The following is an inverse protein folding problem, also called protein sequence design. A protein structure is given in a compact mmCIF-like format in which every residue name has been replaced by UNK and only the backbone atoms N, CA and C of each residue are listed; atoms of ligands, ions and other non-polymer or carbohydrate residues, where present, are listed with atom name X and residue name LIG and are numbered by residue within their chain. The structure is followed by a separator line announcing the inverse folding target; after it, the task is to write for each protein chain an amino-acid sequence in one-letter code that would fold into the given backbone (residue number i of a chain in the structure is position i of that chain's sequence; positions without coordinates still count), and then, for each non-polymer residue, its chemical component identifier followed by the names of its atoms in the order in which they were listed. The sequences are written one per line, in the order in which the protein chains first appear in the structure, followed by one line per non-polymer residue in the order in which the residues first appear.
data_IF_311548735906
#
_entry.id   IF_311548735906
#
_cell.length_a   1.000
_cell.length_b   1.000
_cell.length_c   1.000
_cell.angle_alpha   90.00
_cell.angle_beta   90.00
_cell.angle_gamma   90.00
#
_symmetry.space_group_name_H-M   'P 1'
#
loop_
_entity.id
_entity.type
_entity.pdbx_description
1 polymer ?
#
# COMPACT_ATOMS: atom_id res chain seq x y z
N UNK A 1 17.47 13.54 15.99
CA UNK A 1 16.12 13.28 15.28
C UNK A 1 16.32 11.82 14.83
N UNK A 2 15.73 11.29 15.42
CA UNK A 2 15.98 9.47 14.89
C UNK A 2 14.56 9.39 14.37
N UNK A 3 14.99 8.96 12.93
CA UNK A 3 13.86 8.65 12.17
C UNK A 3 13.32 7.83 12.41
N UNK A 4 12.11 8.21 12.65
CA UNK A 4 11.38 6.72 13.38
C UNK A 4 11.25 5.84 12.59
N UNK A 5 11.23 4.37 13.18
CA UNK A 5 11.11 2.83 12.10
C UNK A 5 9.52 3.22 11.54
N UNK A 6 9.59 3.53 10.40
CA UNK A 6 8.07 3.17 9.65
C UNK A 6 7.97 2.10 8.92
N UNK A 7 7.81 1.36 10.15
CA UNK A 7 7.08 -0.16 9.32
C UNK A 7 5.66 0.22 9.32
N UNK A 8 5.17 0.52 8.32
CA UNK A 8 3.81 -0.03 7.97
C UNK A 8 3.54 -0.80 8.00
N UNK A 9 2.58 -1.62 9.20
CA UNK A 9 2.23 -3.11 8.68
C UNK A 9 1.78 -3.45 7.66
N UNK A 10 2.75 -4.04 6.85
CA UNK A 10 2.34 -4.02 5.41
C UNK A 10 1.08 -4.84 4.78
N UNK A 11 0.76 -5.47 5.86
CA UNK A 11 -0.74 -6.07 5.77
C UNK A 11 -1.49 -4.88 5.18
N UNK A 12 -2.42 -3.86 5.50
CA UNK A 12 -2.75 -2.86 5.30
C UNK A 12 -3.43 -2.05 3.85
N UNK A 13 -1.75 -1.82 3.37
CA UNK A 13 -2.03 -1.40 1.45
C UNK A 13 -1.68 -1.91 0.51
N UNK A 14 -1.18 -3.17 0.19
CA UNK A 14 -1.16 -4.15 -0.42
C UNK A 14 -2.52 -4.77 -1.00
N UNK A 15 -3.17 -3.94 -2.02
CA UNK A 15 -3.91 -4.66 -3.11
C UNK A 15 -4.43 -5.97 -2.85
N UNK A 16 -5.30 -6.30 -2.06
CA UNK A 16 -5.46 -7.69 -1.98
C UNK A 16 -6.27 -8.21 -2.82
N UNK A 17 -5.06 -9.53 -3.89
CA UNK A 17 -5.65 -10.08 -4.48
C UNK A 17 -5.84 -11.48 -4.03
N UNK A 18 -7.41 -11.84 -4.69
CA UNK A 18 -8.00 -13.28 -4.34
C UNK A 18 -7.30 -14.05 -3.88
N UNK A 19 -6.76 -14.77 -2.47
CA UNK A 19 -6.49 -15.77 -2.34
C UNK A 19 -7.52 -16.08 -1.01
N UNK A 20 -8.74 -16.27 -0.97
CA UNK A 20 -9.75 -16.83 -0.26
C UNK A 20 -9.73 -18.20 0.40
N UNK A 21 -8.87 -19.06 0.09
CA UNK A 21 -8.66 -19.99 1.32
C UNK A 21 -7.68 -19.80 2.28
N UNK A 22 -7.01 -18.93 2.17
CA UNK A 22 -5.68 -18.90 3.56
C UNK A 22 -4.96 -17.46 3.36
N UNK A 23 -5.56 -16.68 3.92
CA UNK A 23 -5.19 -15.33 4.00
C UNK A 23 -3.67 -15.61 4.94
N UNK A 24 -3.26 -16.63 5.71
CA UNK A 24 -2.52 -16.00 7.04
C UNK A 24 -1.03 -16.77 6.22
N UNK A 25 -1.49 -17.49 5.45
CA UNK A 25 -0.36 -18.29 4.27
C UNK A 25 0.07 -17.09 3.41
N UNK A 26 -0.71 -16.18 2.52
CA UNK A 26 -0.53 -15.36 1.89
C UNK A 26 0.34 -14.10 2.64
N UNK A 27 0.32 -14.07 3.85
CA UNK A 27 1.06 -13.09 4.45
C UNK A 27 2.47 -13.61 4.76
N UNK A 28 2.40 -14.70 5.03
CA UNK A 28 3.66 -15.15 5.52
C UNK A 28 4.62 -15.50 4.69
N UNK A 29 4.03 -15.81 2.85
CA UNK A 29 5.01 -16.07 1.65
C UNK A 29 5.85 -14.42 1.53
N UNK A 30 4.41 -13.54 1.87
CA UNK A 30 4.65 -11.91 1.25
C UNK A 30 5.87 -11.53 2.33
N UNK A 31 6.04 -12.19 3.82
CA UNK A 31 6.88 -11.33 4.44
C UNK A 31 8.03 -11.83 4.49
N UNK A 32 8.28 -13.09 4.26
CA UNK A 32 9.27 -14.15 4.40
C UNK A 32 10.00 -13.63 2.61
N UNK A 33 9.10 -13.29 1.76
CA UNK A 33 9.69 -12.38 0.76
C UNK A 33 10.38 -11.37 0.49
N UNK A 34 10.08 -10.50 1.00
CA UNK A 34 10.80 -8.65 1.67
C UNK A 34 11.70 -9.40 2.72
N UNK A 35 11.49 -10.13 3.78
CA UNK A 35 12.76 -10.12 4.58
C UNK A 35 14.13 -10.89 3.47
N UNK A 36 13.31 -12.02 2.83
CA UNK A 36 14.50 -12.63 1.83
C UNK A 36 15.18 -11.25 0.67
N UNK A 37 14.44 -10.12 0.40
CA UNK A 37 14.74 -9.39 -1.09
C UNK A 37 15.68 -8.33 0.00
N UNK A 38 15.04 -7.77 1.19
CA UNK A 38 16.08 -7.27 2.75
C UNK A 38 17.26 -7.78 2.40
N UNK A 39 17.24 -9.02 2.72
CA UNK A 39 18.89 -9.82 3.44
C UNK A 39 19.53 -10.03 2.38
N UNK A 40 19.13 -10.18 0.80
CA UNK A 40 20.04 -10.08 -0.34
C UNK A 40 20.65 -9.32 -0.25
N UNK A 41 19.51 -7.77 -0.28
CA UNK A 41 19.59 -6.64 -0.79
C UNK A 41 21.28 -5.92 -0.12
N UNK A 42 21.89 -6.56 1.65
CA UNK A 42 21.90 -5.90 2.92
C UNK A 42 23.38 -6.95 2.71
N UNK A 43 23.05 -8.03 2.02
CA UNK A 43 24.15 -9.00 1.78
C UNK A 43 25.16 -8.43 0.43
N UNK A 44 24.67 -8.02 -0.64
CA UNK A 44 25.01 -7.55 -1.71
C UNK A 44 25.95 -6.11 -1.21
N UNK A 45 24.85 -5.02 -0.32
CA UNK A 45 25.41 -3.89 -0.67
C UNK A 45 27.02 -3.83 0.30
N UNK A 46 27.02 -4.77 0.93
CA UNK A 46 28.69 -5.22 2.19
C UNK A 46 29.72 -5.80 1.04
N UNK A 47 29.24 -6.22 -0.05
CA UNK A 47 30.23 -7.05 -1.27
C UNK A 47 30.65 -6.02 -2.19
N UNK A 48 28.87 -5.58 -2.49
CA UNK A 48 29.39 -4.86 -4.56
C UNK A 48 28.40 -3.40 -3.75
N UNK A 49 29.17 -2.07 -2.98
CA UNK A 49 28.63 -1.22 -2.41
C UNK A 49 28.22 -0.53 -3.97
N UNK A 50 28.77 0.16 -4.97
CA UNK A 50 27.94 0.62 -6.03
C UNK A 50 27.55 0.00 -7.18
N UNK A 51 27.45 -1.15 -7.59
CA UNK A 51 26.46 -1.96 -8.62
C UNK A 51 25.13 -2.86 -7.90
N UNK A 52 24.53 -2.47 -7.54
CA UNK A 52 23.34 -3.10 -7.27
C UNK A 52 22.33 -2.62 -7.18
N UNK A 53 21.39 -3.27 -8.40
CA UNK A 53 19.81 -2.15 -8.66
C UNK A 53 19.20 -2.30 -7.40
N UNK A 54 18.79 -1.54 -6.39
CA UNK A 54 17.81 -1.29 -5.80
C UNK A 54 16.34 -0.66 -6.06
N UNK A 55 15.45 -1.21 -5.07
CA UNK A 55 13.78 -0.50 -5.56
C UNK A 55 13.71 0.21 -4.71
N UNK A 56 13.81 1.63 -5.15
CA UNK A 56 13.72 2.85 -4.07
C UNK A 56 12.28 3.73 -4.23
N UNK A 57 11.65 4.04 -3.15
CA UNK A 57 10.94 4.46 -3.30
C UNK A 57 10.70 6.09 -2.25
N UNK A 58 10.74 7.23 -3.13
CA UNK A 58 10.55 8.36 -2.43
C UNK A 58 9.50 8.59 -2.06
N UNK A 59 9.29 9.13 -0.40
CA UNK A 59 8.39 9.54 0.33
C UNK A 59 6.95 10.46 -0.48
N UNK A 60 5.63 10.75 -0.48
CA UNK A 60 5.15 11.97 -0.79
C UNK A 60 5.79 13.11 -0.45
N UNK A 61 5.46 14.30 -1.68
CA UNK A 61 5.93 15.42 -1.02
C UNK A 61 5.51 15.89 -0.18
N UNK A 62 6.06 16.84 1.14
CA UNK A 62 5.88 17.38 1.91
C UNK A 62 4.41 18.28 1.82
N UNK A 63 3.86 18.71 0.76
CA UNK A 63 3.39 19.82 0.82
C UNK A 63 1.87 18.99 0.32
N UNK A 64 1.73 18.09 -0.50
CA UNK A 64 0.75 16.89 -0.81
C UNK A 64 0.11 16.22 0.79
N UNK A 65 1.15 15.67 1.42
CA UNK A 65 1.12 15.22 2.65
C UNK A 65 0.39 15.91 3.74
N UNK A 66 1.15 17.09 3.74
CA UNK A 66 0.50 18.02 4.71
C UNK A 66 -1.25 18.46 4.33
N UNK A 67 -1.26 18.29 2.98
CA UNK A 67 -2.87 18.69 2.72
C UNK A 67 -3.42 17.11 2.57
N UNK A 68 -3.10 16.39 2.39
CA UNK A 68 -3.76 14.86 3.01
C UNK A 68 -4.36 15.28 4.14
N UNK A 69 -3.08 15.32 5.06
CA UNK A 69 -3.47 15.10 6.67
C UNK A 69 -3.99 16.11 7.25
N UNK A 70 -4.26 17.17 6.85
CA UNK A 70 -5.28 18.45 7.16
C UNK A 70 -6.76 18.51 6.66
N UNK A 71 -6.75 17.63 5.87
CA UNK A 71 -8.14 17.34 5.18
C UNK A 71 -8.97 16.33 5.45
N UNK A 72 -8.70 15.33 6.46
CA UNK A 72 -9.44 14.53 7.32
C UNK A 72 -9.07 14.59 8.85
N UNK A 73 -9.21 15.84 9.60
CA UNK A 73 -8.55 15.62 10.83
C UNK A 73 -8.95 14.79 11.88
N UNK A 74 -10.01 13.63 11.83
CA UNK A 74 -10.98 12.69 12.48
C UNK A 74 -10.83 11.61 12.23
N UNK A 75 -11.12 11.25 11.09
CA UNK A 75 -11.05 10.35 10.13
C UNK A 75 -10.27 9.51 10.54
N UNK A 76 -9.10 10.28 9.50
CA UNK A 76 -7.47 9.80 9.75
C UNK A 76 -6.91 8.87 11.19
N UNK A 77 -7.75 9.17 12.11
CA UNK A 77 -7.29 8.91 13.57
C UNK A 77 -7.92 7.51 13.81
N UNK A 78 -9.12 7.23 13.19
CA UNK A 78 -9.89 5.61 12.85
C UNK A 78 -8.60 4.86 11.97
N UNK A 79 -8.91 5.66 11.09
CA UNK A 79 -7.66 4.59 9.86
C UNK A 79 -6.41 3.93 10.71
N UNK A 80 -6.37 2.68 11.01
CA UNK A 80 -5.18 1.86 11.21
C UNK A 80 -4.03 2.13 10.68
N UNK A 81 -3.92 2.03 9.46
CA UNK A 81 -2.83 1.99 8.63
C UNK A 81 -2.03 3.80 8.88
N UNK A 82 -2.81 4.42 9.43
CA UNK A 82 -1.79 6.15 9.75
C UNK A 82 -1.76 6.24 11.09
N UNK A 83 -2.28 5.06 11.92
CA UNK A 83 -2.06 5.71 13.30
C UNK A 83 -0.65 5.65 13.84
N UNK A 84 0.60 5.09 12.73
CA UNK A 84 1.99 5.45 12.82
C UNK A 84 2.52 6.71 12.08
N UNK A 85 1.78 7.73 12.02
CA UNK A 85 2.28 8.95 11.74
C UNK A 85 2.43 9.33 12.82
N UNK A 86 3.39 10.48 12.60
CA UNK A 86 3.59 11.42 13.92
C UNK A 86 2.73 12.77 13.64
N UNK A 87 1.72 12.79 14.38
CA UNK A 87 1.09 14.49 14.38
C UNK A 87 1.34 14.74 15.04
N UNK A 88 1.49 16.04 15.49
CA UNK A 88 1.56 17.04 16.27
C UNK A 88 0.25 16.85 17.47
N UNK A 89 0.21 15.26 18.34
CA UNK A 89 -1.13 14.48 18.94
C UNK A 89 -0.50 15.10 19.76
N UNK A 90 -1.20 16.78 20.60
CA UNK A 90 -1.45 16.73 22.17
C UNK A 90 -2.85 16.58 22.28
N UNK A 91 -3.51 15.99 21.31
CA UNK A 91 -5.06 15.28 21.17
C UNK A 91 -5.42 14.34 21.45
N UNK A 92 -6.28 14.32 22.56
CA UNK A 92 -6.41 13.12 23.73
C UNK A 92 -6.50 11.61 23.09
N UNK A 93 -6.30 10.46 24.09
CA UNK A 93 -6.65 9.20 23.11
C UNK A 93 -8.07 8.90 22.72
N UNK A 94 -8.14 8.22 21.98
CA UNK A 94 -9.84 8.20 21.73
C UNK A 94 -10.35 7.56 22.84
N UNK A 95 -11.38 7.79 23.73
CA UNK A 95 -11.30 7.51 24.67
C UNK A 95 -13.22 7.48 24.50
N UNK A 96 -14.04 5.69 24.74
CA UNK A 96 -15.50 6.26 24.47
C UNK A 96 -16.33 7.70 25.25
N UNK A 97 -15.59 7.52 26.84
CA UNK A 97 -15.95 8.58 27.69
C UNK A 97 -15.56 9.83 27.13
N UNK A 98 -14.69 9.99 26.49
CA UNK A 98 -14.73 11.49 25.85
C UNK A 98 -15.98 11.89 25.17
N UNK A 99 -17.07 10.86 24.70
CA UNK A 99 -18.22 11.52 23.76
C UNK A 99 -19.50 11.58 25.11
N UNK A 100 -19.42 11.24 26.03
CA UNK A 100 -19.73 11.77 27.24
C UNK A 100 -20.10 12.79 27.89
N UNK A 101 -20.67 13.30 28.69
CA UNK A 101 -21.17 14.59 28.87
C UNK A 101 -20.99 14.14 30.31
N UNK A 102 -20.51 14.89 31.68
CA UNK A 102 -20.78 14.45 33.53
C UNK A 102 -22.21 14.05 33.48
N UNK A 103 -23.04 14.07 32.75
CA UNK A 103 -24.33 13.41 33.31
C UNK A 103 -24.77 12.71 32.09
N UNK A 104 -24.12 11.95 31.80
CA UNK A 104 -24.01 11.05 30.87
C UNK A 104 -24.90 11.30 29.11
N UNK A 105 -25.02 12.96 28.91
CA UNK A 105 -25.73 12.77 27.76
C UNK A 105 -24.58 12.52 26.35
N UNK A 106 -24.61 12.12 25.38
CA UNK A 106 -23.82 12.22 24.73
C UNK A 106 -23.40 13.91 23.79
N UNK A 107 -22.00 13.83 23.48
CA UNK A 107 -21.44 14.99 23.40
C UNK A 107 -21.22 14.83 21.69
N UNK A 108 -21.38 14.21 21.04
CA UNK A 108 -21.61 13.70 19.78
C UNK A 108 -22.09 14.17 18.51
N UNK A 109 -20.87 15.18 17.73
CA UNK A 109 -22.01 15.84 16.73
C UNK A 109 -21.59 15.30 15.38
N UNK A 110 -22.56 15.31 14.47
CA UNK A 110 -22.99 14.81 13.24
C UNK A 110 -21.52 14.41 12.21
N UNK A 111 -20.53 15.41 12.65
CA UNK A 111 -19.00 15.40 12.17
C UNK A 111 -18.20 14.51 13.40
N UNK A 112 -18.70 13.61 14.24
CA UNK A 112 -17.95 13.02 15.16
C UNK A 112 -18.90 11.56 14.44
N UNK A 113 -19.72 11.45 13.57
CA UNK A 113 -20.52 10.19 13.54
C UNK A 113 -19.59 9.51 12.28
N UNK A 114 -19.48 8.53 11.89
CA UNK A 114 -18.45 7.46 10.85
C UNK A 114 -19.82 6.88 10.12
N UNK A 115 -20.10 7.11 8.70
CA UNK A 115 -21.28 6.30 7.96
C UNK A 115 -20.55 4.93 8.03
N UNK A 116 -21.63 3.83 8.38
CA UNK A 116 -20.97 2.70 8.10
C UNK A 116 -22.67 2.10 7.42
N UNK A 117 -22.22 0.91 5.95
CA UNK A 117 -22.64 0.01 5.16
C UNK A 117 -23.47 -0.28 6.23
N UNK A 118 -25.15 -0.29 5.38
CA UNK A 118 -25.80 -1.03 6.71
C UNK A 118 -26.37 -2.36 6.55
N UNK A 119 -25.93 -3.02 5.21
CA UNK A 119 -25.61 -4.29 5.36
C UNK A 119 -24.48 -4.60 6.26
N UNK A 120 -23.09 -4.12 6.06
CA UNK A 120 -22.22 -4.03 6.92
C UNK A 120 -22.00 -4.33 8.50
N UNK A 121 -22.84 -2.91 8.66
CA UNK A 121 -23.74 -2.95 10.15
C UNK A 121 -24.19 -4.20 11.04
N UNK A 122 -25.38 -4.58 9.87
CA UNK A 122 -26.01 -5.95 10.65
C UNK A 122 -25.43 -7.08 10.60
N UNK A 123 -24.69 -6.88 9.47
CA UNK A 123 -23.37 -8.66 9.58
C UNK A 123 -22.73 -8.24 10.71
N UNK A 124 -21.98 -7.47 11.76
CA UNK A 124 -21.45 -7.21 12.70
C UNK A 124 -22.40 -7.52 13.76
N UNK A 125 -23.60 -7.04 13.82
CA UNK A 125 -24.29 -7.31 14.79
C UNK A 125 -24.55 -8.83 14.64
N UNK A 126 -24.94 -9.46 13.71
CA UNK A 126 -25.52 -10.56 13.73
C UNK A 126 -24.42 -11.50 13.77
N UNK A 127 -23.28 -11.65 13.70
CA UNK A 127 -22.08 -12.53 14.43
C UNK A 127 -21.92 -11.82 15.57
N UNK A 128 -21.58 -10.85 16.42
CA UNK A 128 -21.48 -10.72 17.76
C UNK A 128 -22.60 -11.39 18.55
N UNK A 129 -24.23 -11.29 17.78
CA UNK A 129 -25.26 -11.88 18.93
C UNK A 129 -24.95 -13.50 18.82
N UNK A 130 -24.38 -13.97 17.74
CA UNK A 130 -23.61 -15.59 17.53
C UNK A 130 -22.93 -16.13 18.80
N UNK A 131 -22.13 -14.38 18.87
CA UNK A 131 -20.95 -15.37 19.52
C UNK A 131 -19.21 -15.52 18.62
N UNK A 132 -19.51 -15.02 17.87
CA UNK A 132 -18.32 -15.26 16.83
C UNK A 132 -17.71 -13.69 16.16
N UNK A 133 -17.40 -13.28 17.38
CA UNK A 133 -15.96 -12.28 17.93
C UNK A 133 -15.56 -11.88 16.46
N UNK A 134 -14.16 -13.51 16.67
CA UNK A 134 -13.53 -13.14 15.20
C UNK A 134 -13.91 -12.79 13.95
N UNK A 135 -15.55 -12.68 13.32
CA UNK A 135 -15.52 -12.61 12.28
C UNK A 135 -15.91 -11.13 12.25
N UNK A 136 -16.79 -10.19 13.54
CA UNK A 136 -17.19 -8.94 13.98
C UNK A 136 -15.73 -8.30 13.63
N UNK A 137 -14.91 -8.92 14.15
CA UNK A 137 -13.92 -7.67 14.94
C UNK A 137 -13.36 -7.70 12.85
N UNK A 138 -13.35 -9.04 11.91
CA UNK A 138 -12.28 -9.26 10.36
C UNK A 138 -13.07 -7.94 10.21
N UNK A 139 -14.46 -7.91 10.46
CA UNK A 139 -15.65 -6.59 9.49
C UNK A 139 -15.14 -5.89 9.93
N UNK A 140 -15.33 -5.23 10.75
CA UNK A 140 -14.50 -4.26 11.74
C UNK A 140 -13.10 -3.15 11.06
N UNK A 141 -12.55 -4.42 10.75
CA UNK A 141 -10.86 -4.24 10.78
C UNK A 141 -10.91 -3.92 9.24
N UNK A 142 -11.69 -4.50 8.07
CA UNK A 142 -11.57 -4.12 6.64
C UNK A 142 -11.87 -2.56 6.13
N UNK A 143 -11.35 -2.01 6.04
CA UNK A 143 -11.02 -0.25 5.89
C UNK A 143 -11.90 -0.13 4.21
N UNK A 144 -11.48 -0.94 3.39
CA UNK A 144 -12.00 -0.91 2.22
C UNK A 144 -13.40 -0.92 2.22
N UNK A 145 -14.38 -1.51 3.18
CA UNK A 145 -15.71 -1.65 3.70
C UNK A 145 -16.37 -0.56 4.35
N UNK A 146 -15.57 0.21 4.56
CA UNK A 146 -16.09 1.66 5.82
C UNK A 146 -15.82 2.75 4.61
N UNK A 147 -17.00 3.00 4.35
CA UNK A 147 -17.11 4.87 3.24
C UNK A 147 -15.83 5.70 2.88
N UNK A 148 -16.02 6.52 4.37
CA UNK A 148 -14.99 6.89 4.50
C UNK A 148 -13.12 6.66 4.97
N UNK A 149 -13.46 5.43 5.40
CA UNK A 149 -11.82 4.64 5.41
C UNK A 149 -11.34 4.58 3.84
N UNK A 150 -11.95 3.72 2.95
CA UNK A 150 -11.51 3.71 1.42
C UNK A 150 -11.52 4.65 0.96
N UNK A 151 -12.18 5.91 1.18
CA UNK A 151 -11.73 7.02 0.08
C UNK A 151 -10.19 7.75 0.83
N UNK A 152 -9.79 7.95 2.21
CA UNK A 152 -8.76 8.15 2.61
C UNK A 152 -7.64 7.11 1.76
N UNK A 153 -8.23 6.09 2.37
CA UNK A 153 -6.89 4.83 1.20
C UNK A 153 -6.42 5.39 0.11
N UNK A 154 -7.48 5.62 -0.54
CA UNK A 154 -7.70 5.84 -2.43
C UNK A 154 -6.73 6.91 -2.38
N UNK A 155 -6.97 8.45 -1.58
CA UNK A 155 -6.23 9.47 -1.43
C UNK A 155 -5.08 9.31 -1.13
N UNK A 156 -4.52 8.55 -0.30
CA UNK A 156 -2.90 8.25 0.00
C UNK A 156 -2.54 8.04 -0.51
N UNK A 157 -3.67 6.35 -1.21
CA UNK A 157 -2.36 5.81 -2.39
C UNK A 157 -2.15 6.44 -3.92
N UNK A 158 -2.96 7.60 -3.86
CA UNK A 158 -2.66 8.97 -5.09
C UNK A 158 -1.56 9.47 -5.22
N UNK A 159 -1.62 10.21 -3.84
CA UNK A 159 -0.06 10.64 -3.26
C UNK A 159 1.01 10.59 -3.65
N UNK A 160 1.13 8.60 -3.14
CA UNK A 160 2.81 7.80 -3.38
C UNK A 160 2.90 7.97 -4.24
N UNK A 161 4.59 8.56 -4.26
CA UNK A 161 5.39 8.05 -5.63
C UNK A 161 5.68 6.94 -6.00
N UNK A 162 5.57 6.67 -6.84
CA UNK A 162 5.85 5.29 -7.46
C UNK A 162 7.78 4.90 -7.23
N UNK A 163 7.70 3.70 -7.11
CA UNK A 163 8.71 2.84 -6.40
C UNK A 163 9.35 2.45 -7.92
N UNK A 164 10.49 2.72 -7.92
CA UNK A 164 11.80 2.53 -9.20
C UNK A 164 12.63 2.00 -8.74
N UNK A 165 13.70 1.17 -9.59
CA UNK A 165 14.64 0.63 -9.80
C UNK A 165 16.29 2.34 -10.01
N UNK A 166 17.30 1.97 -8.93
CA UNK A 166 18.24 2.99 -8.75
C UNK A 166 19.51 2.21 -8.37
N UNK A 167 20.53 2.97 -9.22
CA UNK A 167 21.71 1.61 -9.22
C UNK A 167 22.06 2.55 -8.00
N UNK A 168 22.88 1.76 -6.85
CA UNK A 168 23.47 1.84 -5.64
C UNK A 168 24.60 2.74 -5.56
N UNK A 169 25.30 2.53 -6.70
CA UNK A 169 26.28 3.63 -6.54
C UNK A 169 26.50 5.46 -6.96
N UNK A 170 25.01 4.79 -7.94
CA UNK A 170 24.17 6.39 -7.96
C UNK A 170 23.32 7.13 -6.66
N UNK A 171 23.40 6.20 -5.46
CA UNK A 171 22.52 6.89 -4.42
C UNK A 171 23.17 7.81 -3.43
N UNK A 172 23.14 9.02 -2.99
CA UNK A 172 24.07 10.01 -1.94
C UNK A 172 22.83 10.01 -0.70
N UNK A 173 23.12 9.50 0.24
CA UNK A 173 22.39 9.59 1.30
C UNK A 173 21.45 8.65 1.90
N UNK A 174 20.44 9.52 2.21
CA UNK A 174 19.36 8.93 2.90
C UNK A 174 18.11 8.15 1.28
N UNK A 175 18.56 8.39 -0.27
CA UNK A 175 18.05 8.89 -1.07
C UNK A 175 17.67 7.48 -1.92
N UNK A 176 17.81 6.69 -1.05
CA UNK A 176 17.68 5.11 -1.26
C UNK A 176 16.62 3.75 -0.22
N UNK A 177 15.71 4.29 0.16
CA UNK A 177 14.66 4.10 1.33
C UNK A 177 13.94 3.57 0.03
N UNK A 178 13.07 2.60 0.33
CA UNK A 178 11.98 2.20 0.19
C UNK A 178 10.78 2.55 0.71
N UNK A 179 9.75 3.83 0.96
CA UNK A 179 8.70 4.63 1.42
C UNK A 179 8.21 3.89 2.55
N UNK A 180 7.38 2.93 1.18
CA UNK A 180 6.41 2.08 1.97
C UNK A 180 6.78 1.07 2.58
N UNK A 181 7.52 0.75 2.37
CA UNK A 181 8.18 -0.78 3.33
C UNK A 181 9.04 -0.42 4.64
N UNK A 182 9.42 0.85 4.59
CA UNK A 182 10.10 1.39 5.76
C UNK A 182 11.66 0.97 6.05
N UNK A 183 12.18 0.65 4.53
CA UNK A 183 13.27 -0.73 4.44
C UNK A 183 13.91 -0.16 3.70
N UNK A 184 15.71 0.06 3.98
CA UNK A 184 16.53 0.10 3.45
C UNK A 184 17.88 -0.32 3.72
N UNK A 185 18.55 -1.44 2.70
CA UNK A 185 18.67 -1.50 1.75
C UNK A 185 17.40 -2.33 1.01
N UNK A 186 16.87 -2.24 -0.27
CA UNK A 186 15.68 -2.98 -0.60
C UNK A 186 16.54 -3.81 -1.97
N UNK A 187 15.55 -4.33 -2.41
CA UNK A 187 15.82 -5.05 -4.09
C UNK A 187 15.08 -6.00 -4.39
N UNK A 188 14.91 -6.53 -5.50
CA UNK A 188 13.99 -7.78 -5.92
C UNK A 188 15.06 -8.74 -6.63
N UNK A 189 14.78 -10.40 -5.53
CA UNK A 189 15.31 -11.59 -5.96
C UNK A 189 14.44 -12.76 -6.31
N UNK A 190 13.02 -12.68 -5.79
CA UNK A 190 12.71 -13.97 -5.33
C UNK A 190 11.72 -14.51 -6.32
N UNK A 191 11.79 -13.88 -7.41
CA UNK A 191 11.13 -14.09 -9.11
C UNK A 191 11.72 -13.83 -10.31
N UNK A 192 12.94 -14.57 -10.36
CA UNK A 192 13.40 -14.11 -11.38
C UNK A 192 12.72 -14.85 -13.11
N UNK A 193 11.98 -15.31 -13.10
CA UNK A 193 11.05 -16.10 -14.54
C UNK A 193 10.74 -15.06 -14.82
N UNK A 194 10.07 -13.94 -13.96
CA UNK A 194 9.21 -12.64 -14.58
C UNK A 194 9.96 -11.39 -14.49
N UNK A 195 11.23 -11.72 -13.73
CA UNK A 195 11.48 -10.26 -13.42
C UNK A 195 12.89 -10.08 -13.70
N UNK A 196 13.65 -9.05 -14.93
CA UNK A 196 15.22 -9.00 -14.69
C UNK A 196 16.06 -9.03 -13.95
N UNK A 197 15.29 -7.77 -13.36
CA UNK A 197 16.27 -7.26 -12.50
C UNK A 197 16.79 -8.65 -11.19
N UNK A 198 15.36 -9.42 -11.25
CA UNK A 198 15.55 -10.44 -10.29
C UNK A 198 16.78 -11.47 -10.78
N UNK A 199 17.01 -11.62 -11.79
CA UNK A 199 18.12 -12.26 -12.80
C UNK A 199 19.40 -11.95 -12.61
N UNK A 200 19.10 -10.45 -12.75
CA UNK A 200 20.86 -9.27 -12.75
C UNK A 200 21.13 -9.40 -10.75
N UNK A 201 20.32 -9.45 -9.92
CA UNK A 201 20.76 -9.60 -8.54
C UNK A 201 21.03 -11.30 -8.27
N UNK A 202 20.44 -12.31 -8.32
CA UNK A 202 21.24 -13.58 -8.39
C UNK A 202 22.59 -13.68 -9.67
N UNK A 203 22.73 -12.90 -10.31
CA UNK A 203 23.92 -13.04 -10.89
C UNK A 203 24.95 -12.10 -10.14
N UNK A 204 24.37 -11.31 -9.71
CA UNK A 204 25.34 -10.58 -9.05
C UNK A 204 25.90 -11.20 -7.49
N UNK A 205 24.56 -11.82 -6.48
CA UNK A 205 24.54 -13.02 -5.77
C UNK A 205 25.86 -14.19 -5.46
N UNK A 206 25.70 -14.60 -6.74
CA UNK A 206 26.57 -15.92 -7.34
C UNK A 206 27.82 -15.30 -7.21
N UNK A 207 28.26 -14.22 -7.78
CA UNK A 207 29.61 -13.53 -8.13
C UNK A 207 30.05 -13.17 -6.46
N UNK A 208 29.35 -12.64 -5.65
CA UNK A 208 29.83 -12.33 -4.57
C UNK A 208 30.07 -13.64 -3.46
N UNK A 209 29.69 -14.46 -3.69
CA UNK A 209 29.21 -16.14 -3.08
C UNK A 209 30.61 -17.24 -3.53
N UNK A 210 30.95 -16.59 -4.78
CA UNK A 210 32.33 -17.17 -5.40
C UNK A 210 33.64 -15.88 -5.33
N UNK A 211 33.10 -15.25 -4.62
CA UNK A 211 34.38 -14.11 -4.64
C UNK A 211 34.81 -13.60 -5.38
N UNK A 212 34.14 -14.11 -6.55
CA UNK A 212 34.43 -13.08 -7.83
C UNK A 212 34.14 -11.67 -7.71
N UNK A 213 34.84 -10.67 -8.97
CA UNK A 213 34.48 -9.31 -8.80
C UNK A 213 32.89 -9.14 -9.61
N UNK A 214 32.36 -8.22 -8.79
CA UNK A 214 31.38 -7.35 -9.66
C UNK A 214 31.52 -8.02 -11.17
N UNK A 215 30.15 -8.71 -11.52
CA UNK A 215 29.72 -9.05 -13.11
C UNK A 215 29.45 -7.58 -13.66
N UNK A 216 28.80 -6.50 -13.43
CA UNK A 216 28.25 -5.85 -13.98
C UNK A 216 29.37 -4.10 -13.04
N UNK A 217 29.33 -3.56 -14.12
CA UNK A 217 29.80 -1.75 -13.51
C UNK A 217 28.50 -0.94 -13.22
N UNK A 218 28.90 -0.01 -11.89
CA UNK A 218 27.88 1.20 -11.67
C UNK A 218 27.31 1.58 -12.88
N UNK A 219 28.00 1.98 -14.19
CA UNK A 219 26.88 2.43 -15.45
C UNK A 219 26.16 1.62 -15.83
N UNK A 220 26.51 0.41 -15.93
CA UNK A 220 25.60 -0.56 -16.66
C UNK A 220 24.76 -1.06 -15.81
N UNK A 221 24.76 -0.98 -14.51
CA UNK A 221 23.80 -1.31 -13.52
C UNK A 221 22.34 0.15 -13.39
N UNK A 222 23.36 1.09 -13.80
CA UNK A 222 22.38 2.68 -14.23
C UNK A 222 21.48 2.58 -15.32
N UNK A 223 22.02 1.98 -16.17
CA UNK A 223 21.38 1.97 -17.56
C UNK A 223 20.00 0.53 -17.74
N UNK A 224 20.90 -0.56 -16.75
CA UNK A 224 19.40 -1.65 -17.15
C UNK A 224 18.56 -1.27 -15.92
N UNK A 225 19.01 -0.29 -14.78
CA UNK A 225 17.65 0.46 -13.88
C UNK A 225 16.49 1.33 -14.94
N UNK A 226 17.23 2.04 -15.78
CA UNK A 226 16.52 2.87 -16.82
C UNK A 226 15.86 2.10 -17.58
N UNK A 227 16.29 1.05 -18.02
CA UNK A 227 16.07 0.50 -19.30
C UNK A 227 14.50 -0.38 -18.59
N UNK A 228 14.65 -0.84 -17.40
CA UNK A 228 13.67 -1.43 -16.61
C UNK A 228 12.36 -0.86 -16.04
N UNK A 229 12.54 0.72 -15.65
CA UNK A 229 11.86 1.29 -15.36
C UNK A 229 11.01 1.72 -16.76
N UNK A 230 11.71 2.25 -17.55
CA UNK A 230 10.98 2.28 -18.97
C UNK A 230 9.67 1.37 -19.16
N UNK A 231 10.46 -0.01 -19.16
CA UNK A 231 9.52 -1.30 -19.44
C UNK A 231 8.27 -1.18 -18.45
N UNK A 232 8.67 -0.60 -17.04
CA UNK A 232 8.07 -1.25 -16.05
C UNK A 232 6.62 -0.15 -16.33
N UNK A 233 6.83 1.32 -16.88
CA UNK A 233 5.84 2.53 -16.85
C UNK A 233 4.91 1.93 -18.37
N UNK A 234 5.05 1.37 -19.45
CA UNK A 234 4.80 1.29 -20.53
C UNK A 234 3.84 0.16 -19.75
N UNK A 235 4.46 -0.89 -19.21
CA UNK A 235 3.73 -2.03 -19.10
C UNK A 235 2.62 -1.55 -18.00
N UNK A 236 2.45 -0.79 -17.24
CA UNK A 236 1.33 -0.40 -16.21
C UNK A 236 0.51 0.46 -17.21
N UNK A 237 1.04 1.26 -17.97
CA UNK A 237 0.19 1.99 -18.25
C UNK A 237 -0.59 0.88 -19.46
N UNK A 238 -0.19 0.35 -20.05
CA UNK A 238 -1.17 -0.92 -20.95
C UNK A 238 -1.67 -1.41 -20.35
N UNK A 239 -1.39 -2.04 -18.94
CA UNK A 239 -1.99 -3.27 -18.19
C UNK A 239 -3.50 -2.07 -17.52
N UNK A 240 -3.46 -0.62 -17.16
CA UNK A 240 -4.47 0.28 -17.06
C UNK A 240 -5.32 0.08 -18.55
N UNK A 241 -4.77 0.56 -19.31
CA UNK A 241 -5.88 0.72 -20.74
C UNK A 241 -6.39 -0.49 -20.79
N UNK A 242 -5.99 -1.80 -20.45
CA UNK A 242 -6.56 -3.36 -20.69
C UNK A 242 -7.74 -3.16 -19.66
N UNK A 243 -7.49 -2.95 -18.33
CA UNK A 243 -8.16 -3.54 -17.11
C UNK A 243 -9.65 -2.61 -18.01
N UNK A 244 -9.80 -1.11 -17.74
CA UNK A 244 -10.27 -0.10 -18.25
C UNK A 244 -11.24 -0.68 -19.57
N UNK A 245 -10.61 -1.23 -20.84
CA UNK A 245 -10.99 -1.51 -21.49
C UNK A 245 -11.92 -3.22 -21.37
N UNK A 246 -11.77 -3.81 -20.87
CA UNK A 246 -12.32 -4.73 -20.50
C UNK A 246 -13.51 -4.78 -19.35
N UNK A 247 -13.15 -3.76 -18.40
CA UNK A 247 -14.45 -3.25 -17.78
C UNK A 247 -15.34 -2.46 -18.86
N UNK A 248 -15.21 -1.88 -19.35
CA UNK A 248 -15.88 -1.28 -20.73
C UNK A 248 -17.14 -2.28 -21.28
N UNK A 249 -15.93 -3.43 -22.08
CA UNK A 249 -16.48 -4.44 -22.86
C UNK A 249 -17.71 -5.41 -21.65
N UNK A 250 -16.95 -5.30 -20.70
CA UNK A 250 -18.03 -6.50 -19.76
C UNK A 250 -19.48 -5.61 -19.26
N UNK A 251 -19.31 -4.70 -18.85
CA UNK A 251 -20.13 -3.60 -18.76
C UNK A 251 -21.50 -3.73 -20.00
N UNK A 252 -20.77 -3.86 -21.31
CA UNK A 252 -21.50 -3.60 -22.05
C UNK A 252 -22.63 -4.44 -22.27
N UNK A 253 -22.13 -6.16 -22.30
CA UNK A 253 -22.71 -7.25 -22.27
C UNK A 253 -23.58 -7.80 -21.14
N UNK A 254 -22.95 -7.34 -19.95
CA UNK A 254 -23.95 -7.63 -19.09
C UNK A 254 -24.08 -6.07 -17.84
N UNK A 255 -24.85 -5.83 -17.96
CA UNK A 255 -24.94 -4.45 -16.70
C UNK A 255 -24.95 -4.98 -15.47
N UNK A 256 -24.11 -4.22 -14.61
CA UNK A 256 -23.89 -4.77 -13.22
C UNK A 256 -24.23 -3.85 -12.03
N UNK A 257 -24.80 -3.28 -11.30
CA UNK A 257 -25.09 -2.88 -10.27
C UNK A 257 -23.89 -2.81 -9.11
N UNK A 258 -23.54 -1.66 -9.23
CA UNK A 258 -22.23 -1.43 -7.94
C UNK A 258 -22.74 -0.83 -6.83
N UNK A 259 -22.19 -0.84 -5.60
CA UNK A 259 -21.85 -0.22 -4.66
C UNK A 259 -20.84 0.87 -4.67
N UNK A 260 -20.85 2.60 -4.89
CA UNK A 260 -20.09 3.47 -5.12
C UNK A 260 -19.73 4.19 -3.89
N UNK A 261 -18.86 4.80 -3.86
CA UNK A 261 -18.63 6.03 -3.07
C UNK A 261 -18.63 7.53 -4.18
N UNK A 262 -18.66 8.41 -3.28
CA UNK A 262 -18.49 8.98 -3.82
C UNK A 262 -17.25 10.04 -3.72
N UNK A 263 -16.16 10.40 -4.45
CA UNK A 263 -15.30 10.45 -4.15
C UNK A 263 -14.98 12.19 -4.38
N UNK A 264 -15.42 12.93 -5.56
CA UNK A 264 -15.77 14.15 -5.51
C UNK A 264 -16.77 14.25 -6.48
N UNK A 265 -17.68 15.85 -5.89
CA UNK A 265 -18.76 16.27 -6.70
C UNK A 265 -18.48 18.05 -7.50
N UNK A 266 -18.00 18.42 -8.29
CA UNK A 266 -18.75 19.23 -8.71
C UNK A 266 -19.91 19.85 -9.58
N UNK A 267 -19.93 21.25 -9.64
CA UNK A 267 -21.05 21.21 -10.88
C UNK A 267 -21.35 20.58 -12.43
N UNK A 268 -20.27 20.05 -12.86
CA UNK A 268 -20.15 19.14 -14.42
C UNK A 268 -19.85 17.53 -14.18
N UNK A 269 -19.86 17.24 -13.40
CA UNK A 269 -18.93 15.96 -13.27
C UNK A 269 -18.96 15.33 -11.50
N UNK A 270 -19.61 13.81 -11.00
CA UNK A 270 -19.21 13.58 -10.29
C UNK A 270 -18.34 12.40 -9.94
N UNK A 271 -17.00 11.92 -9.20
CA UNK A 271 -16.40 11.07 -9.43
C UNK A 271 -16.41 10.13 -8.30
N UNK A 272 -16.54 8.82 -8.78
CA UNK A 272 -17.07 7.20 -8.11
C UNK A 272 -15.74 6.40 -7.88
N UNK A 273 -15.52 6.18 -6.48
CA UNK A 273 -14.88 5.16 -6.15
C UNK A 273 -15.71 3.29 -6.43
N UNK A 274 -15.67 3.28 -6.96
CA UNK A 274 -15.87 1.58 -7.32
C UNK A 274 -15.09 0.74 -6.46
N UNK A 275 -15.50 0.44 -4.91
CA UNK A 275 -14.65 -0.92 -4.93
C UNK A 275 -14.15 -1.87 -5.25
N UNK A 276 -15.00 -1.94 -5.96
CA UNK A 276 -15.18 -3.92 -6.65
C UNK A 276 -14.84 -3.90 -8.15
N UNK A 277 -14.56 -2.83 -8.81
CA UNK A 277 -14.10 -2.48 -10.09
C UNK A 277 -12.84 -3.92 -10.97
N UNK A 278 -12.50 -4.35 -9.99
CA UNK A 278 -10.56 -5.56 -9.83
C UNK A 278 -11.49 -7.02 -9.85
N UNK A 279 -13.12 -6.73 -9.60
CA UNK A 279 -14.03 -8.30 -9.44
C UNK A 279 -14.78 -8.81 -10.48
N UNK A 280 -14.06 -8.57 -12.19
CA UNK A 280 -15.05 -9.15 -12.97
C UNK A 280 -14.29 -11.35 -12.69
N UNK A 281 -14.88 -11.36 -11.62
CA UNK A 281 -14.90 -12.78 -11.63
C UNK A 281 -16.19 -13.63 -12.74
N UNK A 282 -15.22 -13.68 -13.57
CA UNK A 282 -15.36 -14.73 -14.29
C UNK A 282 -17.04 -16.09 -13.66
N UNK A 283 -18.07 -15.39 -13.98
CA UNK A 283 -19.23 -16.67 -13.77
C UNK A 283 -18.82 -17.54 -15.11
#
# INVERSE_FOLDING_TARGET
MECCQFRMSLSFFITRKNSTNCPEAYFLIEELMILTNHSVATYLMRTFPDCIPLRCQDPPSMTSLTEFLTKYPKVIDMVLAFQHYPRDCKKKKICIDNFYDKNGNTTLRSSDITYAQKWLWKSVVDHLQAGDDRIASELLRKEELHPFHALIIHEWQSIQNQAEYRCSGCIQGVNGRHFNLGMFPYTHFTAPIRRYTDLVVHRLLHAAIDGKPSPYSCEEINHICHNVNTALNRAQEYNNQCKSYLLAHTLQSDPQIFHAFVEDCNDKEITLLILDAIFLKTL
#
